data_IF_543819440253
#
_entry.id   IF_543819440253
#
_cell.length_a   1.000
_cell.length_b   1.000
_cell.length_c   1.000
_cell.angle_alpha   90.00
_cell.angle_beta   90.00
_cell.angle_gamma   90.00
#
_symmetry.space_group_name_H-M   'P 1'
#
loop_
_entity.id
_entity.type
_entity.pdbx_description
1 polymer ?
#
# COMPACT_ATOMS: atom_id res chain seq x y z
N UNK A 1 27.70 23.63 4.67
CA UNK A 1 26.16 23.24 5.43
C UNK A 1 25.85 21.81 4.62
N UNK A 2 25.81 20.59 5.48
CA UNK A 2 25.17 19.09 4.40
C UNK A 2 23.78 19.70 4.20
N UNK A 3 23.24 19.26 3.16
CA UNK A 3 21.95 19.10 2.69
C UNK A 3 20.86 18.58 3.56
N UNK A 4 21.61 17.77 4.22
CA UNK A 4 20.89 16.80 5.55
C UNK A 4 20.52 18.02 6.75
N UNK A 5 21.48 18.56 7.09
CA UNK A 5 21.31 19.61 7.94
C UNK A 5 20.07 20.43 7.46
N UNK A 6 20.08 21.57 6.28
CA UNK A 6 19.47 22.36 6.11
C UNK A 6 18.48 22.16 6.15
N UNK A 7 18.03 20.51 5.79
CA UNK A 7 16.25 20.34 5.76
C UNK A 7 15.85 20.42 7.21
N UNK A 8 16.60 19.49 7.89
CA UNK A 8 16.38 19.24 9.42
C UNK A 8 16.09 20.66 10.16
N UNK A 9 17.30 21.34 10.04
CA UNK A 9 17.68 22.71 10.72
C UNK A 9 15.93 23.51 10.63
N UNK A 10 16.07 24.01 9.03
CA UNK A 10 14.69 24.43 8.83
C UNK A 10 13.57 24.44 9.08
N UNK A 11 13.03 22.72 9.66
CA UNK A 11 11.99 22.34 10.21
C UNK A 11 11.75 22.56 10.94
N UNK A 12 13.22 22.17 12.19
CA UNK A 12 13.47 22.76 13.93
C UNK A 12 12.80 23.79 13.85
N UNK A 13 13.39 24.89 12.92
CA UNK A 13 13.23 26.35 13.26
C UNK A 13 11.73 27.08 13.44
N UNK A 14 11.44 26.35 12.21
CA UNK A 14 9.59 26.57 11.58
C UNK A 14 8.96 25.66 12.38
N UNK A 15 9.37 24.70 12.94
CA UNK A 15 8.05 23.64 13.64
C UNK A 15 8.40 23.66 15.31
N UNK A 16 9.78 24.82 15.74
CA UNK A 16 9.47 25.01 17.33
C UNK A 16 10.08 23.57 17.89
N UNK A 17 10.35 22.56 17.27
CA UNK A 17 10.26 21.12 17.85
C UNK A 17 11.07 20.65 17.62
N UNK A 18 12.18 19.65 18.19
CA UNK A 18 13.34 18.72 17.87
C UNK A 18 13.09 17.97 16.29
N UNK A 19 13.84 17.59 15.44
CA UNK A 19 13.69 16.49 14.43
C UNK A 19 14.22 15.63 14.40
N UNK A 20 14.07 14.44 14.60
CA UNK A 20 14.54 13.42 14.42
C UNK A 20 14.75 12.85 12.54
N UNK A 21 15.31 13.55 11.61
CA UNK A 21 14.98 13.67 10.21
C UNK A 21 15.69 11.75 9.64
N UNK A 22 14.90 10.97 9.03
CA UNK A 22 15.72 9.59 8.11
C UNK A 22 15.71 10.05 7.10
N UNK A 23 16.79 9.60 6.05
CA UNK A 23 16.71 9.73 4.53
C UNK A 23 16.55 7.89 4.42
N UNK A 24 15.56 7.83 3.00
CA UNK A 24 15.49 7.28 2.36
C UNK A 24 15.45 7.29 1.18
N UNK A 25 15.43 6.03 -0.06
CA UNK A 25 15.28 5.84 -1.16
C UNK A 25 13.91 5.05 -1.92
N UNK A 26 12.66 5.34 -0.90
CA UNK A 26 11.56 4.47 -1.16
C UNK A 26 10.61 5.01 -2.07
N UNK A 27 10.15 4.05 -3.05
CA UNK A 27 9.54 4.65 -4.05
C UNK A 27 7.78 4.69 -3.79
N UNK A 28 7.50 4.14 -2.58
CA UNK A 28 6.27 3.85 -2.27
C UNK A 28 5.42 4.97 -1.14
N UNK A 29 6.61 5.46 -0.16
CA UNK A 29 6.08 6.54 0.76
C UNK A 29 7.53 7.62 0.61
N UNK A 30 6.97 8.90 0.03
CA UNK A 30 8.07 9.48 0.16
C UNK A 30 8.61 10.65 1.30
N UNK A 31 7.50 10.65 1.64
CA UNK A 31 7.57 11.47 3.00
C UNK A 31 6.01 11.03 4.36
N UNK A 32 7.10 10.90 5.24
CA UNK A 32 6.22 10.43 6.71
C UNK A 32 6.61 11.10 7.70
N UNK A 33 5.54 11.52 8.44
CA UNK A 33 5.29 12.83 9.66
C UNK A 33 4.85 12.25 10.82
N UNK A 34 5.19 12.30 11.54
CA UNK A 34 4.83 11.76 12.67
C UNK A 34 5.36 12.60 14.27
N UNK A 35 4.62 12.70 15.33
CA UNK A 35 4.88 13.27 16.35
C UNK A 35 5.31 12.24 17.62
N UNK A 36 6.08 12.05 18.13
CA UNK A 36 6.19 10.82 19.58
C UNK A 36 7.24 11.62 20.18
N UNK A 37 6.52 11.73 21.47
CA UNK A 37 7.42 12.18 23.35
C UNK A 37 8.34 13.97 22.63
N UNK A 38 7.27 14.63 21.98
CA UNK A 38 7.08 16.27 21.35
C UNK A 38 8.52 16.04 21.07
N UNK A 39 8.74 15.15 19.79
CA UNK A 39 9.96 15.53 18.77
C UNK A 39 9.39 14.57 17.78
N UNK A 40 9.67 15.75 16.39
CA UNK A 40 9.23 15.08 15.12
C UNK A 40 9.77 13.88 14.63
N UNK A 41 8.86 13.01 14.41
CA UNK A 41 9.66 11.69 13.75
C UNK A 41 9.34 11.72 12.06
N UNK A 42 10.68 12.54 11.27
CA UNK A 42 10.26 12.88 10.05
C UNK A 42 11.32 11.48 9.08
N UNK A 43 10.42 10.74 7.92
CA UNK A 43 10.71 10.09 7.10
C UNK A 43 10.83 10.80 5.85
N UNK A 44 12.17 11.02 5.09
CA UNK A 44 11.79 11.73 3.77
C UNK A 44 12.35 11.07 2.52
N UNK A 45 12.12 11.27 1.57
CA UNK A 45 12.82 10.45 0.39
C UNK A 45 14.12 11.44 0.11
N UNK A 46 15.21 10.88 -0.56
CA UNK A 46 16.76 11.53 -1.02
C UNK A 46 16.01 12.55 -2.02
N UNK A 47 15.34 12.84 -2.70
CA UNK A 47 14.86 13.83 -3.45
C UNK A 47 14.44 15.19 -2.47
N UNK A 48 14.33 15.35 -1.31
CA UNK A 48 13.78 16.30 -0.84
C UNK A 48 15.24 17.27 0.05
N UNK A 49 16.58 16.06 -0.07
CA UNK A 49 17.62 17.07 0.06
C UNK A 49 18.10 18.02 -0.45
N UNK A 50 17.61 18.04 -2.07
CA UNK A 50 17.84 19.19 -2.86
C UNK A 50 16.43 20.24 -2.68
N UNK A 51 15.75 20.19 -2.20
CA UNK A 51 14.37 20.28 -2.09
C UNK A 51 14.40 22.32 -1.75
N UNK A 52 13.48 22.52 -2.94
CA UNK A 52 14.21 24.08 -2.98
C UNK A 52 12.57 24.64 -1.91
N UNK A 53 13.26 26.00 -1.00
CA UNK A 53 12.36 26.72 -0.36
C UNK A 53 11.51 26.51 0.22
N UNK A 54 10.38 26.40 -1.24
CA UNK A 54 9.15 26.85 -0.86
C UNK A 54 8.43 25.31 -0.53
N UNK A 55 9.29 24.17 -0.93
CA UNK A 55 9.16 22.64 -1.12
C UNK A 55 9.02 22.39 1.06
N UNK A 56 10.52 22.84 1.11
CA UNK A 56 10.70 22.78 2.44
C UNK A 56 9.78 23.68 3.36
N UNK A 57 9.30 24.64 2.85
CA UNK A 57 8.23 24.99 3.82
C UNK A 57 7.11 24.56 4.19
N UNK A 58 6.65 24.11 3.08
CA UNK A 58 5.46 23.09 3.24
C UNK A 58 5.49 21.79 3.93
N UNK A 59 6.65 21.38 3.52
CA UNK A 59 7.03 19.76 4.90
C UNK A 59 7.15 20.77 6.18
N UNK A 60 7.43 21.48 6.44
CA UNK A 60 7.48 22.51 7.65
C UNK A 60 6.20 22.61 8.25
N UNK A 61 5.19 23.44 7.62
CA UNK A 61 4.07 23.47 7.95
C UNK A 61 3.23 22.16 8.27
N UNK A 62 2.70 21.17 7.72
CA UNK A 62 2.33 19.56 7.43
C UNK A 62 3.27 19.39 8.81
N UNK A 63 4.14 19.43 9.07
CA UNK A 63 4.96 19.19 10.22
C UNK A 63 4.33 19.78 11.25
N UNK A 64 4.41 20.79 11.40
CA UNK A 64 3.52 22.05 12.19
C UNK A 64 2.40 21.78 12.85
N UNK A 65 1.35 20.55 11.97
CA UNK A 65 -0.06 20.56 11.82
C UNK A 65 -0.93 21.96 11.34
N UNK A 66 -0.14 22.36 10.51
CA UNK A 66 -0.38 24.15 10.06
C UNK A 66 -1.15 23.55 8.53
N UNK A 67 -2.65 24.51 8.51
CA UNK A 67 -2.76 24.29 6.98
C UNK A 67 -2.39 24.83 5.53
N UNK A 68 -1.89 23.82 4.85
CA UNK A 68 -1.42 23.80 3.20
C UNK A 68 -1.83 23.91 2.37
N UNK A 69 -1.89 24.07 1.08
CA UNK A 69 -2.50 23.66 0.27
C UNK A 69 -1.73 22.26 -0.53
N UNK A 70 -0.56 21.86 0.02
CA UNK A 70 0.17 21.03 -0.36
C UNK A 70 0.62 20.51 -2.11
N UNK A 71 0.47 21.91 -2.76
CA UNK A 71 0.54 22.37 -4.18
C UNK A 71 1.87 22.42 -4.69
N UNK A 72 2.68 22.75 -3.75
CA UNK A 72 4.08 22.92 -4.19
C UNK A 72 4.96 21.91 -3.74
N UNK A 73 4.85 20.84 -2.89
CA UNK A 73 5.12 19.78 -2.18
C UNK A 73 4.98 18.47 -3.64
N UNK A 74 3.39 18.38 -4.12
CA UNK A 74 2.79 17.30 -4.89
C UNK A 74 3.64 17.95 -6.37
N UNK A 75 3.75 19.20 -7.08
CA UNK A 75 3.90 19.55 -7.72
C UNK A 75 6.17 19.51 -8.42
N UNK A 76 6.59 19.11 -6.83
CA UNK A 76 8.12 19.53 -6.73
C UNK A 76 8.39 17.65 -6.90
N UNK A 77 7.30 16.89 -6.33
CA UNK A 77 7.11 15.37 -6.55
C UNK A 77 6.75 14.58 -7.63
N UNK A 78 6.50 15.22 -8.45
CA UNK A 78 6.26 15.25 -9.79
C UNK A 78 7.08 15.49 -10.44
N UNK A 79 7.27 16.74 -10.76
CA UNK A 79 8.61 16.85 -11.38
C UNK A 79 9.60 16.12 -11.13
N UNK A 80 10.23 15.60 -9.99
CA UNK A 80 10.91 14.72 -9.69
C UNK A 80 10.84 13.24 -9.55
N UNK A 81 9.78 12.66 -10.39
CA UNK A 81 9.38 11.04 -10.22
C UNK A 81 10.49 10.34 -11.27
N UNK A 82 11.02 10.69 -12.25
CA UNK A 82 12.40 10.13 -12.60
C UNK A 82 13.40 9.66 -11.35
N UNK A 83 13.56 10.62 -10.45
CA UNK A 83 14.41 10.37 -9.19
C UNK A 83 14.01 9.12 -8.28
N UNK A 84 12.68 8.70 -8.39
CA UNK A 84 12.54 7.36 -7.54
C UNK A 84 12.87 6.22 -8.54
N UNK A 85 13.59 5.63 -7.72
CA UNK A 85 14.47 4.36 -8.23
C UNK A 85 13.18 3.66 -8.52
N UNK A 86 12.22 3.11 -9.00
CA UNK A 86 11.85 1.65 -8.99
C UNK A 86 12.72 0.93 -8.78
N UNK A 87 12.30 -0.12 -7.48
CA UNK A 87 13.25 -1.21 -7.02
C UNK A 87 13.16 -1.84 -8.59
N UNK A 88 14.51 -2.51 -8.78
CA UNK A 88 14.76 -3.93 -9.89
C UNK A 88 13.84 -4.93 -10.01
N UNK A 89 12.54 -4.78 -11.25
CA UNK A 89 11.97 -6.27 -10.92
C UNK A 89 12.45 -7.60 -10.80
N UNK A 90 13.74 -7.35 -10.95
CA UNK A 90 15.09 -8.77 -10.57
C UNK A 90 14.94 -9.23 -9.17
N UNK A 91 14.59 -8.42 -7.75
CA UNK A 91 14.76 -9.22 -6.31
C UNK A 91 13.63 -10.66 -6.88
N UNK A 92 14.71 -11.67 -7.09
CA UNK A 92 14.02 -13.09 -6.47
C UNK A 92 13.27 -13.08 -5.60
N UNK A 93 12.14 -12.99 -5.61
CA UNK A 93 10.83 -12.83 -5.02
C UNK A 93 10.66 -14.23 -4.06
N UNK A 94 10.36 -15.14 -3.69
CA UNK A 94 10.22 -16.45 -3.12
C UNK A 94 8.71 -16.58 -3.16
N UNK A 95 8.16 -17.03 -4.14
CA UNK A 95 6.52 -17.23 -4.13
C UNK A 95 6.39 -18.29 -3.32
N UNK A 96 5.44 -18.28 -1.95
CA UNK A 96 5.28 -19.12 -1.02
C UNK A 96 3.38 -19.27 -1.35
N UNK A 97 3.42 -20.50 -2.02
CA UNK A 97 1.76 -20.21 -2.34
C UNK A 97 0.90 -21.43 -0.94
N UNK A 98 1.84 -22.34 -0.26
CA UNK A 98 1.53 -23.47 0.08
C UNK A 98 1.71 -22.67 1.80
N UNK A 99 0.40 -22.67 2.17
CA UNK A 99 -0.14 -22.16 4.07
C UNK A 99 0.65 -23.39 4.92
N UNK A 100 -0.02 -22.92 6.13
CA UNK A 100 0.17 -24.63 6.95
C UNK A 100 -1.49 -24.87 7.35
N UNK A 101 -2.71 -24.26 6.80
CA UNK A 101 -3.79 -24.40 6.55
C UNK A 101 -4.23 -24.57 5.37
N UNK A 102 -3.79 -23.58 4.41
CA UNK A 102 -4.12 -23.28 2.96
C UNK A 102 -3.81 -23.03 1.74
N UNK A 103 -3.73 -23.74 0.47
CA UNK A 103 -3.06 -23.57 -0.30
C UNK A 103 -3.46 -22.96 -1.44
N UNK A 104 -3.01 -21.38 -1.64
CA UNK A 104 -3.29 -20.55 -2.44
C UNK A 104 -3.43 -20.87 -4.26
N UNK A 105 -2.50 -21.58 -4.60
CA UNK A 105 -2.65 -21.81 -5.81
C UNK A 105 -3.43 -22.48 -5.94
N UNK A 106 -4.07 -23.33 -5.42
CA UNK A 106 -5.56 -23.97 -5.54
C UNK A 106 -6.80 -23.29 -6.08
N UNK A 107 -6.72 -22.48 -4.65
CA UNK A 107 -7.83 -21.47 -4.77
C UNK A 107 -7.74 -20.05 -5.83
N UNK A 108 -6.69 -20.43 -5.93
CA UNK A 108 -6.80 -18.83 -6.94
C UNK A 108 -6.76 -19.51 -8.32
N UNK A 109 -6.84 -20.89 -9.12
CA UNK A 109 -6.69 -21.40 -9.84
C UNK A 109 -8.79 -21.94 -10.20
N UNK A 110 -8.88 -22.42 -9.19
CA UNK A 110 -10.27 -22.34 -8.70
C UNK A 110 -11.57 -21.35 -8.94
N UNK A 111 -10.67 -20.08 -8.51
CA UNK A 111 -11.28 -18.52 -8.87
C UNK A 111 -11.21 -18.24 -10.35
N UNK A 112 -9.90 -18.04 -10.51
CA UNK A 112 -9.86 -17.51 -11.86
C UNK A 112 -10.72 -18.81 -13.06
N UNK A 113 -11.02 -19.61 -12.86
CA UNK A 113 -11.16 -20.83 -13.88
C UNK A 113 -12.87 -20.52 -13.19
N UNK A 114 -13.42 -20.23 -12.49
CA UNK A 114 -14.93 -19.85 -11.84
C UNK A 114 -15.35 -18.89 -12.60
N UNK A 115 -14.78 -17.58 -12.29
CA UNK A 115 -15.12 -16.71 -12.55
C UNK A 115 -14.30 -15.43 -14.08
N UNK A 116 -13.25 -16.11 -14.04
CA UNK A 116 -12.69 -15.14 -15.46
C UNK A 116 -11.91 -16.66 -16.42
N UNK A 117 -12.41 -17.72 -16.53
CA UNK A 117 -12.51 -18.60 -17.39
C UNK A 117 -10.46 -18.87 -17.40
N UNK A 118 -10.33 -18.67 -16.63
CA UNK A 118 -8.59 -19.09 -16.64
C UNK A 118 -7.91 -17.74 -17.27
N UNK A 119 -8.29 -16.46 -17.31
CA UNK A 119 -7.58 -15.52 -18.45
C UNK A 119 -6.69 -15.00 -17.48
N UNK A 120 -6.68 -14.98 -16.17
CA UNK A 120 -5.64 -13.92 -15.10
C UNK A 120 -4.73 -15.24 -14.93
N UNK A 121 -3.62 -14.68 -15.54
CA UNK A 121 -1.85 -14.65 -15.40
C UNK A 121 -1.06 -14.06 -14.52
N UNK A 122 -1.51 -14.13 -13.54
CA UNK A 122 -0.18 -13.52 -12.42
C UNK A 122 -0.15 -14.55 -11.16
N UNK A 123 1.08 -14.10 -10.30
CA UNK A 123 1.91 -15.04 -9.01
C UNK A 123 0.93 -14.72 -8.05
N UNK A 124 0.36 -16.04 -7.27
CA UNK A 124 -0.13 -15.56 -5.75
C UNK A 124 0.41 -15.58 -4.93
N UNK A 125 0.97 -15.42 -4.09
CA UNK A 125 1.34 -15.41 -2.67
C UNK A 125 1.13 -15.08 -1.10
N UNK A 126 1.49 -15.78 -0.60
CA UNK A 126 1.64 -15.38 1.08
C UNK A 126 2.31 -14.07 1.50
N UNK A 127 1.86 -13.04 1.75
CA UNK A 127 2.84 -11.50 2.28
C UNK A 127 4.09 -12.49 3.30
N UNK A 128 4.94 -11.67 3.59
CA UNK A 128 5.88 -12.29 4.17
C UNK A 128 5.30 -11.53 5.55
N UNK A 129 5.59 -12.43 6.84
CA UNK A 129 4.65 -11.81 8.10
C UNK A 129 5.58 -10.44 8.40
N UNK A 130 4.75 -9.39 8.81
CA UNK A 130 5.51 -8.28 9.14
C UNK A 130 6.33 -8.38 10.62
N UNK A 131 7.58 -7.15 10.20
CA UNK A 131 7.92 -7.49 11.77
C UNK A 131 7.14 -6.80 13.05
N UNK A 132 7.12 -7.68 13.85
CA UNK A 132 6.34 -7.24 15.23
C UNK A 132 6.07 -5.11 15.21
N UNK A 133 4.93 -4.77 15.35
CA UNK A 133 5.02 -3.51 15.65
C UNK A 133 4.03 -2.73 14.17
N UNK A 134 3.73 -3.08 13.52
CA UNK A 134 3.28 -2.80 11.81
C UNK A 134 1.31 -2.80 11.87
N UNK A 135 0.51 -2.63 13.47
CA UNK A 135 -0.76 -2.77 13.17
C UNK A 135 -0.97 -1.51 12.83
N UNK A 136 -1.39 -1.01 11.18
CA UNK A 136 -2.41 -0.27 10.88
C UNK A 136 -2.89 -0.89 9.72
N UNK A 137 -4.05 -1.00 10.00
CA UNK A 137 -5.15 -1.49 9.26
C UNK A 137 -4.99 -3.00 8.09
N UNK A 138 -4.81 -3.97 8.71
CA UNK A 138 -3.61 -5.08 7.77
C UNK A 138 -4.90 -4.94 6.62
N UNK A 139 -4.48 -4.93 5.51
CA UNK A 139 -5.01 -5.31 4.09
C UNK A 139 -5.09 -6.76 4.00
N UNK A 140 -6.31 -7.56 4.02
CA UNK A 140 -6.02 -9.13 4.06
C UNK A 140 -5.51 -9.54 2.57
N UNK A 141 -5.80 -8.82 1.52
CA UNK A 141 -5.09 -9.09 0.20
C UNK A 141 -4.47 -7.82 -0.39
N UNK A 142 -3.26 -7.84 -1.59
CA UNK A 142 -2.97 -6.67 -2.61
C UNK A 142 -2.65 -7.40 -3.51
N UNK A 143 -3.05 -6.80 -4.84
CA UNK A 143 -2.26 -6.59 -6.14
C UNK A 143 -1.72 -5.59 -6.28
N UNK A 144 -0.36 -5.81 -6.69
CA UNK A 144 0.86 -5.17 -7.26
C UNK A 144 0.64 -5.47 -9.14
N UNK A 145 0.43 -4.39 -9.53
CA UNK A 145 0.52 -3.89 -11.28
C UNK A 145 1.43 -4.23 -11.71
N UNK A 146 2.90 -3.74 -11.12
CA UNK A 146 4.19 -3.49 -11.61
C UNK A 146 4.99 -4.79 -11.38
N UNK A 147 4.36 -5.72 -11.16
CA UNK A 147 4.46 -6.90 -10.39
C UNK A 147 4.01 -8.48 -11.00
N UNK A 148 2.57 -7.99 -11.33
CA UNK A 148 1.58 -9.06 -11.37
C UNK A 148 1.56 -10.18 -10.64
N UNK A 149 1.41 -9.09 -9.33
CA UNK A 149 1.61 -10.45 -8.29
C UNK A 149 0.64 -9.72 -7.42
N UNK A 150 -1.06 -10.97 -6.57
CA UNK A 150 -1.61 -11.50 -5.83
C UNK A 150 -0.63 -11.25 -4.05
N UNK A 151 -0.87 -10.81 -3.08
CA UNK A 151 -0.35 -11.17 -1.87
C UNK A 151 -1.32 -10.95 -1.29
N UNK A 152 -1.11 -12.72 -0.53
CA UNK A 152 -2.04 -12.60 0.75
C UNK A 152 -1.99 -12.53 2.22
N UNK A 153 -2.33 -11.90 2.93
CA UNK A 153 -1.67 -11.74 4.06
C UNK A 153 -2.03 -13.18 5.21
N UNK A 154 -0.43 -13.22 5.47
CA UNK A 154 -0.57 -14.83 6.61
C UNK A 154 -1.67 -14.74 7.54
N UNK A 155 -2.55 -13.88 8.14
CA UNK A 155 -3.45 -13.94 9.40
C UNK A 155 -4.62 -14.54 8.86
N UNK A 156 -4.63 -14.86 7.65
CA UNK A 156 -5.76 -15.62 7.07
C UNK A 156 -5.61 -17.19 7.33
N UNK A 157 -4.15 -17.73 7.52
CA UNK A 157 -3.93 -18.93 7.31
C UNK A 157 -3.76 -19.67 9.19
N UNK A 158 -4.90 -19.70 8.77
CA UNK A 158 -5.98 -20.41 10.36
C UNK A 158 -6.83 -21.16 9.71
N UNK A 159 -7.10 -22.53 10.92
CA UNK A 159 -8.06 -23.03 10.74
C UNK A 159 -9.89 -22.71 10.91
N UNK A 160 -9.76 -21.53 11.86
CA UNK A 160 -11.12 -20.90 11.88
C UNK A 160 -11.13 -19.76 10.83
N UNK A 161 -10.24 -19.99 9.76
CA UNK A 161 -10.68 -19.26 8.62
C UNK A 161 -11.51 -19.78 7.64
N UNK A 162 -12.28 -20.25 7.11
CA UNK A 162 -13.05 -20.86 6.37
C UNK A 162 -12.28 -20.60 4.54
N UNK A 163 -12.29 -21.48 3.93
CA UNK A 163 -11.62 -21.38 2.37
C UNK A 163 -12.30 -20.14 1.51
N UNK A 164 -13.92 -20.42 1.96
CA UNK A 164 -14.66 -18.76 1.21
C UNK A 164 -14.40 -17.85 1.31
N UNK A 165 -14.00 -17.39 2.72
CA UNK A 165 -13.34 -16.07 2.95
C UNK A 165 -12.06 -15.70 1.88
N UNK A 166 -10.92 -16.86 1.95
CA UNK A 166 -9.77 -16.60 1.34
C UNK A 166 -10.09 -16.37 -0.27
N UNK A 167 -10.76 -17.21 -0.84
CA UNK A 167 -11.49 -17.36 -2.38
C UNK A 167 -11.83 -15.78 -2.57
N UNK A 168 -12.95 -15.14 -1.68
CA UNK A 168 -13.45 -14.14 -1.94
C UNK A 168 -12.13 -12.82 -1.91
N UNK A 169 -11.24 -12.97 -1.11
CA UNK A 169 -9.90 -12.09 -0.70
C UNK A 169 -9.45 -11.80 -2.28
N UNK A 170 -9.37 -13.42 -2.89
CA UNK A 170 -8.54 -13.61 -4.14
C UNK A 170 -9.12 -13.00 -5.30
N UNK A 171 -10.70 -13.26 -5.04
CA UNK A 171 -11.68 -12.98 -5.77
C UNK A 171 -11.46 -11.21 -6.02
N UNK A 172 -11.54 -10.94 -5.31
CA UNK A 172 -11.16 -9.15 -4.93
C UNK A 172 -10.15 -8.32 -5.60
N UNK A 173 -8.95 -9.60 -5.08
CA UNK A 173 -7.54 -9.00 -5.68
C UNK A 173 -7.69 -9.10 -7.29
N UNK A 174 -8.28 -10.34 -7.84
CA UNK A 174 -8.55 -10.59 -9.29
C UNK A 174 -9.56 -9.55 -9.84
N UNK A 175 -10.32 -9.27 -8.89
CA UNK A 175 -10.95 -8.02 -9.86
C UNK A 175 -10.47 -6.68 -9.91
N UNK A 176 -9.64 -6.44 -9.19
CA UNK A 176 -8.73 -5.14 -9.69
C UNK A 176 -7.53 -5.70 -10.95
N UNK A 177 -7.43 -6.72 -11.16
CA UNK A 177 -6.72 -6.97 -12.26
C UNK A 177 -7.56 -7.17 -13.71
N UNK A 178 -8.80 -7.65 -13.33
CA UNK A 178 -9.49 -7.62 -14.76
C UNK A 178 -10.61 -6.27 -15.12
N UNK A 179 -11.07 -5.41 -14.25
CA UNK A 179 -11.24 -3.85 -14.42
C UNK A 179 -10.04 -3.27 -14.68
N UNK A 180 -8.82 -3.10 -13.94
CA UNK A 180 -7.55 -2.59 -14.84
C UNK A 180 -8.07 -1.24 -14.03
N UNK A 181 -6.60 -0.64 -13.77
CA UNK A 181 -6.55 0.90 -13.63
C UNK A 181 -6.90 1.84 -14.62
N UNK A 182 -8.18 1.66 -14.87
CA UNK A 182 -8.39 2.79 -16.33
C UNK A 182 -8.31 3.90 -16.34
N UNK A 183 -6.98 4.67 -16.35
CA UNK A 183 -6.33 6.07 -15.93
C UNK A 183 -6.76 6.77 -17.55
N UNK A 184 -8.15 7.50 -17.58
CA UNK A 184 -8.69 8.26 -18.04
C UNK A 184 -7.64 9.64 -17.58
N UNK A 185 -7.62 10.61 -18.76
CA UNK A 185 -6.71 11.53 -18.16
C UNK A 185 -7.40 12.73 -17.47
N UNK A 186 -6.40 12.98 -16.64
CA UNK A 186 -7.22 13.83 -15.17
C UNK A 186 -8.11 13.35 -14.21
N UNK A 187 -8.77 12.34 -14.50
CA UNK A 187 -9.44 11.33 -13.00
C UNK A 187 -9.10 10.26 -12.70
N UNK A 188 -8.83 9.55 -11.84
CA UNK A 188 -9.14 8.24 -11.15
C UNK A 188 -10.55 8.13 -10.65
N UNK A 189 -11.56 7.84 -11.74
CA UNK A 189 -12.64 6.97 -11.55
C UNK A 189 -12.36 6.06 -11.86
N UNK A 190 -11.93 4.79 -11.07
CA UNK A 190 -12.51 3.35 -10.64
C UNK A 190 -14.29 3.70 -11.31
N UNK A 191 -14.68 3.05 -11.85
CA UNK A 191 -16.13 2.83 -11.43
C UNK A 191 -16.28 2.22 -10.66
N UNK A 192 -16.60 2.48 -9.22
CA UNK A 192 -16.34 1.60 -7.91
C UNK A 192 -18.12 1.01 -7.93
N UNK A 193 -18.87 1.23 -8.82
CA UNK A 193 -19.84 0.98 -9.09
C UNK A 193 -20.31 -0.03 -9.74
N UNK A 194 -19.63 -0.35 -10.82
CA UNK A 194 -19.16 -1.54 -11.79
C UNK A 194 -18.27 -2.55 -11.03
N UNK A 195 -17.36 -2.11 -10.91
CA UNK A 195 -16.60 -3.14 -9.00
C UNK A 195 -17.56 -3.75 -8.07
N UNK A 196 -18.02 -2.83 -7.65
CA UNK A 196 -19.32 -3.22 -6.60
C UNK A 196 -20.58 -4.15 -7.38
N UNK A 197 -20.86 -4.07 -8.37
CA UNK A 197 -21.60 -4.85 -8.78
C UNK A 197 -21.32 -6.27 -9.35
N UNK A 198 -19.67 -6.34 -9.60
CA UNK A 198 -19.13 -7.35 -10.05
C UNK A 198 -18.48 -8.46 -8.76
N UNK A 199 -18.21 -7.27 -7.92
CA UNK A 199 -17.81 -8.15 -6.38
C UNK A 199 -18.87 -8.83 -6.01
N UNK A 200 -20.35 -8.19 -6.11
CA UNK A 200 -21.60 -9.02 -5.54
C UNK A 200 -21.63 -10.38 -6.51
N UNK A 201 -21.12 -10.50 -7.62
CA UNK A 201 -20.87 -11.88 -8.36
C UNK A 201 -20.81 -13.16 -7.57
N UNK A 202 -19.97 -12.80 -6.60
CA UNK A 202 -19.12 -13.64 -5.55
C UNK A 202 -20.09 -14.63 -5.16
N UNK A 203 -19.88 -15.95 -5.57
CA UNK A 203 -20.79 -17.00 -5.05
C UNK A 203 -21.46 -16.73 -3.08
N UNK A 204 -20.45 -16.51 -2.76
CA UNK A 204 -20.48 -16.65 -0.91
C UNK A 204 -20.20 -15.11 -0.63
N UNK A 205 -20.94 -13.72 -1.05
CA UNK A 205 -20.21 -12.23 -1.13
C UNK A 205 -20.70 -12.21 0.07
N UNK A 206 -22.40 -12.21 0.40
CA UNK A 206 -22.75 -11.69 1.56
C UNK A 206 -22.22 -12.47 2.70
N UNK A 207 -22.13 -13.82 3.19
CA UNK A 207 -21.53 -14.27 4.15
C UNK A 207 -20.15 -14.22 4.14
N UNK A 208 -19.24 -13.69 3.09
CA UNK A 208 -17.93 -13.11 3.18
C UNK A 208 -17.95 -11.35 3.81
N UNK A 209 -18.49 -11.17 3.23
CA UNK A 209 -18.47 -9.37 3.92
C UNK A 209 -18.87 -9.57 5.36
N UNK A 210 -20.09 -10.17 5.65
CA UNK A 210 -20.42 -10.41 7.09
C UNK A 210 -19.50 -11.03 8.05
N UNK A 211 -19.03 -12.27 7.70
CA UNK A 211 -17.47 -12.91 8.71
C UNK A 211 -16.85 -11.45 8.08
N UNK A 212 -16.03 -11.10 7.88
CA UNK A 212 -15.26 -10.37 7.74
C UNK A 212 -15.46 -8.99 8.64
N UNK A 213 -16.60 -8.54 8.51
CA UNK A 213 -17.44 -7.43 9.46
C UNK A 213 -17.17 -8.12 10.71
N UNK A 214 -17.72 -9.62 11.11
CA UNK A 214 -18.03 -9.70 12.50
C UNK A 214 -17.27 -10.01 12.95
N UNK A 215 -15.97 -10.72 12.70
CA UNK A 215 -14.92 -11.05 13.01
C UNK A 215 -13.60 -10.62 12.51
N UNK A 216 -13.15 -9.04 12.82
CA UNK A 216 -12.66 -8.48 12.97
C UNK A 216 -11.27 -8.74 13.47
N UNK A 217 -11.49 -8.85 14.92
CA UNK A 217 -10.66 -9.61 15.62
C UNK A 217 -9.60 -10.98 15.45
N UNK A 218 -10.07 -11.37 14.36
CA UNK A 218 -9.51 -12.86 14.01
C UNK A 218 -8.33 -12.61 13.06
N UNK A 219 -8.81 -10.72 13.09
CA UNK A 219 -7.43 -10.34 11.88
C UNK A 219 -6.30 -9.50 12.56
N UNK A 220 -6.32 -9.62 13.58
CA UNK A 220 -5.37 -8.72 14.49
C UNK A 220 -4.71 -9.66 14.98
#
# INVERSE_FOLDING_TARGET
>A
MNDFNRLKSYIEETARLSVNLTITDNSSSLLTISTKDKKLIIRAHKMFLTAPYGVMKEIAMIASNRKTSGSVLKKYIKDNADSIKTPPANRKRTVITRGKFHDLREMFDAVNCAYFGGSISCVITWAKRPSKGFAKRRRLGAYNSELGIITINPVLDKPLIPRYIIEYIIYHEMLHISVGVRREKNRCKVHFREFKELERQFKDYVSAVSFIKNNFDLFH
#
